data_IF_159439184150
#
_entry.id   IF_159439184150
#
_cell.length_a   1.000
_cell.length_b   1.000
_cell.length_c   1.000
_cell.angle_alpha   90.00
_cell.angle_beta   90.00
_cell.angle_gamma   90.00
#
_symmetry.space_group_name_H-M   'P 1'
#
loop_
_entity.id
_entity.type
_entity.pdbx_description
1 polymer ?
#
# COMPACT_ATOMS: atom_id res chain seq x y z
N UNK A 1 -15.87 28.21 -69.88
CA UNK A 1 -15.87 27.24 -70.82
C UNK A 1 -14.84 26.11 -70.85
N UNK A 2 -15.24 24.87 -71.26
CA UNK A 2 -14.82 23.95 -69.65
C UNK A 2 -14.16 23.00 -70.30
N UNK A 3 -13.71 21.89 -69.85
CA UNK A 3 -14.29 20.27 -69.04
C UNK A 3 -13.02 20.09 -68.64
N UNK A 4 -13.39 19.54 -67.75
CA UNK A 4 -13.02 17.79 -67.28
C UNK A 4 -11.67 16.92 -67.05
N UNK A 5 -11.49 16.67 -65.94
CA UNK A 5 -12.25 14.86 -65.73
C UNK A 5 -11.74 14.59 -64.54
N UNK A 6 -12.68 13.94 -63.30
CA UNK A 6 -12.72 12.87 -62.59
C UNK A 6 -12.91 11.90 -63.03
N UNK A 7 -12.31 10.42 -63.10
CA UNK A 7 -13.54 9.62 -62.00
C UNK A 7 -12.90 8.82 -61.20
N UNK A 8 -13.82 8.03 -60.29
CA UNK A 8 -13.57 6.99 -59.56
C UNK A 8 -13.82 7.08 -58.03
N UNK A 9 -15.02 6.98 -57.18
CA UNK A 9 -16.20 5.93 -56.82
C UNK A 9 -16.04 4.38 -56.01
N UNK A 10 -16.70 4.70 -55.31
CA UNK A 10 -17.31 3.40 -54.74
C UNK A 10 -16.34 2.50 -53.66
N UNK A 11 -16.84 2.93 -52.29
CA UNK A 11 -17.06 1.70 -51.22
C UNK A 11 -17.77 1.89 -50.88
N UNK A 12 -18.70 -0.31 -51.21
CA UNK A 12 -19.83 -0.27 -50.13
C UNK A 12 -19.79 -0.38 -48.94
N UNK A 13 -20.69 -0.22 -48.46
CA UNK A 13 -21.24 -1.04 -46.67
C UNK A 13 -21.19 -2.31 -46.99
N UNK A 14 -20.78 -3.12 -45.49
CA UNK A 14 -21.21 -4.50 -44.92
C UNK A 14 -21.14 -4.05 -43.77
N UNK A 15 -22.23 -4.18 -42.95
CA UNK A 15 -23.28 -5.27 -42.73
C UNK A 15 -23.18 -6.31 -42.02
N UNK A 16 -23.04 -6.41 -40.77
CA UNK A 16 -23.20 -7.20 -39.62
C UNK A 16 -23.18 -8.72 -40.60
N UNK A 17 -22.06 -10.07 -39.67
CA UNK A 17 -21.83 -10.84 -38.92
C UNK A 17 -21.91 -11.54 -37.86
N UNK A 18 -22.53 -11.42 -37.20
CA UNK A 18 -22.11 -13.11 -35.90
C UNK A 18 -21.75 -14.25 -36.19
N UNK A 19 -20.58 -14.75 -35.56
CA UNK A 19 -20.41 -16.25 -35.96
C UNK A 19 -20.79 -16.45 -34.07
N UNK A 20 -21.58 -17.46 -34.02
CA UNK A 20 -21.94 -18.69 -32.85
C UNK A 20 -20.83 -19.62 -33.06
N UNK A 21 -20.12 -19.06 -31.96
CA UNK A 21 -18.74 -20.65 -31.52
C UNK A 21 -19.62 -21.62 -30.52
N UNK A 22 -20.15 -22.34 -31.48
CA UNK A 22 -20.42 -23.58 -30.63
C UNK A 22 -19.31 -24.59 -29.64
N UNK A 23 -19.49 -24.88 -28.75
CA UNK A 23 -18.33 -25.42 -27.84
C UNK A 23 -19.02 -27.02 -27.24
N UNK A 24 -18.40 -28.05 -27.56
CA UNK A 24 -19.42 -29.25 -27.33
C UNK A 24 -18.63 -29.85 -25.87
N UNK A 25 -19.42 -30.03 -24.91
CA UNK A 25 -19.35 -31.31 -23.97
C UNK A 25 -18.84 -31.11 -22.37
N UNK A 26 -19.99 -31.30 -21.71
CA UNK A 26 -20.17 -32.11 -20.49
C UNK A 26 -18.82 -32.12 -19.45
N UNK A 27 -19.35 -31.60 -18.08
CA UNK A 27 -19.05 -32.62 -16.63
C UNK A 27 -20.55 -31.97 -16.09
N UNK A 28 -20.36 -33.58 -15.29
CA UNK A 28 -21.70 -34.46 -14.63
C UNK A 28 -21.63 -33.27 -13.32
N UNK A 29 -23.17 -33.05 -13.00
CA UNK A 29 -23.43 -32.58 -11.85
C UNK A 29 -23.55 -33.12 -10.81
N UNK A 30 -22.01 -33.62 -9.55
CA UNK A 30 -22.60 -34.82 -8.76
C UNK A 30 -24.11 -34.00 -7.62
N UNK A 31 -25.17 -34.60 -7.40
CA UNK A 31 -26.18 -34.91 -6.81
C UNK A 31 -25.50 -34.96 -5.51
N UNK A 32 -26.19 -34.57 -4.26
CA UNK A 32 -26.28 -34.70 -2.86
C UNK A 32 -27.22 -35.41 -2.73
N UNK A 33 -27.26 -36.37 -1.82
CA UNK A 33 -28.47 -37.26 -1.17
C UNK A 33 -28.61 -36.45 0.00
N UNK A 34 -29.90 -36.98 0.60
CA UNK A 34 -30.54 -36.57 1.78
C UNK A 34 -30.03 -37.44 2.86
N UNK A 35 -30.56 -37.44 4.59
CA UNK A 35 -30.35 -37.93 5.52
C UNK A 35 -31.72 -39.29 5.53
N UNK A 36 -30.50 -40.10 6.29
CA UNK A 36 -31.08 -41.04 7.54
C UNK A 36 -31.49 -42.29 7.74
N UNK A 37 -31.47 -43.11 8.26
CA UNK A 37 -32.17 -44.23 9.33
C UNK A 37 -32.59 -45.83 8.07
N UNK A 38 -31.64 -46.50 8.49
CA UNK A 38 -32.07 -47.72 9.29
C UNK A 38 -31.32 -48.66 10.49
N UNK A 39 -31.97 -49.32 11.32
CA UNK A 39 -31.64 -49.81 12.23
C UNK A 39 -31.85 -51.68 11.68
N UNK A 40 -30.56 -52.78 11.80
CA UNK A 40 -30.77 -54.17 12.09
C UNK A 40 -29.43 -54.54 12.00
N UNK A 41 -28.97 -55.66 12.73
CA UNK A 41 -30.05 -56.30 14.32
C UNK A 41 -28.43 -57.22 14.54
N UNK A 42 -28.40 -57.28 15.67
CA UNK A 42 -27.31 -57.54 16.66
C UNK A 42 -27.30 -59.45 16.64
N UNK A 43 -26.01 -59.98 16.71
CA UNK A 43 -25.47 -60.81 17.39
C UNK A 43 -23.94 -60.70 18.23
N UNK A 44 -24.30 -61.26 19.42
CA UNK A 44 -23.66 -61.53 20.36
C UNK A 44 -21.90 -62.09 20.53
N UNK A 45 -20.86 -61.93 20.98
CA UNK A 45 -19.89 -62.83 22.09
C UNK A 45 -18.95 -61.28 21.90
N UNK A 46 -19.02 -60.84 23.36
CA UNK A 46 -18.37 -60.96 24.84
C UNK A 46 -17.06 -61.25 25.24
N UNK A 47 -16.04 -60.29 25.46
CA UNK A 47 -15.48 -60.02 25.99
C UNK A 47 -14.99 -58.78 27.04
N UNK A 48 -15.52 -58.54 27.87
CA UNK A 48 -14.81 -57.68 28.75
C UNK A 48 -13.38 -57.40 28.81
N UNK A 49 -12.51 -56.30 28.14
CA UNK A 49 -11.28 -55.79 28.47
C UNK A 49 -11.37 -54.38 29.07
N UNK A 50 -11.64 -53.94 30.16
CA UNK A 50 -11.32 -52.89 30.73
C UNK A 50 -9.76 -51.70 30.45
N UNK A 51 -9.51 -52.10 29.67
CA UNK A 51 -8.01 -51.64 28.82
C UNK A 51 -8.38 -50.38 28.11
N UNK A 52 -9.53 -50.16 27.52
CA UNK A 52 -9.80 -49.38 26.33
C UNK A 52 -10.13 -47.96 26.50
N UNK A 53 -11.09 -47.80 27.64
CA UNK A 53 -11.09 -46.82 27.77
C UNK A 53 -9.95 -45.33 28.44
N UNK A 54 -8.81 -45.80 28.64
CA UNK A 54 -8.21 -45.13 29.45
C UNK A 54 -7.25 -44.22 27.12
N UNK A 55 -7.08 -45.05 26.83
CA UNK A 55 -6.68 -44.78 25.19
C UNK A 55 -7.35 -43.88 24.38
N UNK A 56 -8.75 -43.79 24.41
CA UNK A 56 -9.29 -42.87 23.90
C UNK A 56 -8.79 -41.31 24.34
N UNK A 57 -8.99 -41.49 25.63
CA UNK A 57 -8.73 -39.62 26.23
C UNK A 57 -7.27 -39.12 25.80
N UNK A 58 -6.04 -40.16 25.53
CA UNK A 58 -4.86 -39.82 25.18
C UNK A 58 -4.56 -39.26 24.06
N UNK A 59 -5.81 -39.70 22.82
CA UNK A 59 -5.61 -39.64 21.73
C UNK A 59 -6.19 -38.49 20.98
N UNK A 60 -7.15 -37.57 21.83
CA UNK A 60 -7.97 -36.35 21.69
C UNK A 60 -6.54 -35.57 22.49
N UNK A 61 -5.88 -35.65 23.25
CA UNK A 61 -4.91 -34.79 23.95
C UNK A 61 -4.06 -34.31 22.87
N UNK A 62 -3.13 -35.73 22.31
CA UNK A 62 -2.09 -35.81 21.45
C UNK A 62 -2.16 -35.02 20.55
N UNK A 63 -3.52 -35.06 19.47
CA UNK A 63 -4.17 -34.11 18.29
C UNK A 63 -3.93 -32.52 18.86
N UNK A 64 -4.84 -32.84 20.43
CA UNK A 64 -5.10 -31.04 20.84
C UNK A 64 -3.66 -30.32 20.89
N UNK A 65 -2.62 -31.13 21.16
CA UNK A 65 -1.59 -30.50 21.96
C UNK A 65 -0.41 -30.22 20.62
N UNK A 66 -0.51 -31.04 19.95
CA UNK A 66 0.30 -31.26 18.42
C UNK A 66 -0.43 -30.14 17.58
N UNK A 67 -1.75 -29.93 17.32
CA UNK A 67 -2.81 -28.86 16.46
C UNK A 67 -2.36 -27.42 16.70
N UNK A 68 -2.20 -27.50 18.17
CA UNK A 68 -2.51 -26.23 19.04
C UNK A 68 -1.36 -25.44 19.17
N UNK A 69 0.05 -26.17 19.51
CA UNK A 69 1.36 -26.47 18.89
C UNK A 69 1.65 -26.16 17.73
N UNK A 70 1.26 -26.92 16.74
CA UNK A 70 1.33 -26.42 15.23
C UNK A 70 1.00 -25.40 14.85
N UNK A 71 -0.49 -24.71 15.42
CA UNK A 71 -1.11 -23.64 14.68
C UNK A 71 -0.39 -22.61 15.13
N UNK A 72 0.23 -22.54 16.82
CA UNK A 72 1.03 -21.35 16.98
C UNK A 72 2.40 -20.96 16.92
N UNK A 73 2.53 -22.03 16.18
CA UNK A 73 3.98 -21.67 15.21
C UNK A 73 3.98 -21.30 14.31
N UNK A 74 3.02 -21.59 13.67
CA UNK A 74 2.42 -20.98 12.32
C UNK A 74 2.08 -19.19 12.57
N UNK A 75 1.35 -18.88 13.48
CA UNK A 75 0.84 -17.97 13.75
C UNK A 75 2.11 -16.81 14.18
N UNK A 76 3.03 -17.23 14.51
CA UNK A 76 4.06 -16.77 15.42
C UNK A 76 4.89 -16.21 13.59
N UNK A 77 5.30 -17.14 13.04
CA UNK A 77 5.89 -17.27 11.52
C UNK A 77 4.87 -16.29 10.59
N UNK A 78 3.77 -16.45 10.44
CA UNK A 78 3.42 -15.35 9.63
C UNK A 78 2.90 -13.95 10.32
N UNK A 79 3.75 -13.64 11.36
CA UNK A 79 3.74 -12.38 11.67
C UNK A 79 4.90 -11.60 11.52
N UNK A 80 6.27 -13.04 11.75
CA UNK A 80 7.63 -12.28 11.18
C UNK A 80 7.81 -12.23 9.57
N UNK A 81 6.72 -12.71 8.83
CA UNK A 81 6.90 -12.87 7.30
C UNK A 81 6.72 -11.01 6.93
N UNK A 82 4.73 -10.86 7.43
CA UNK A 82 4.54 -9.59 7.17
C UNK A 82 5.48 -8.19 7.60
N UNK A 83 6.34 -8.79 8.60
CA UNK A 83 6.72 -7.60 9.66
C UNK A 83 6.12 -6.54 10.17
N UNK A 84 6.22 -5.93 11.19
CA UNK A 84 5.41 -5.22 12.55
C UNK A 84 5.15 -4.04 11.69
N UNK A 85 3.78 -3.24 11.58
CA UNK A 85 3.29 -2.31 11.09
C UNK A 85 4.03 -1.16 11.73
N UNK A 86 4.37 -0.08 11.03
CA UNK A 86 5.17 1.06 11.41
C UNK A 86 4.00 1.89 11.75
N UNK A 87 4.46 2.55 13.05
CA UNK A 87 3.42 3.55 14.00
C UNK A 87 3.01 4.89 12.68
N UNK A 88 1.95 5.94 13.14
CA UNK A 88 1.80 7.04 12.40
C UNK A 88 2.71 8.26 12.76
N UNK A 89 3.25 8.40 11.95
CA UNK A 89 4.42 9.63 12.78
C UNK A 89 3.31 10.88 12.23
N UNK A 90 3.74 12.13 13.09
CA UNK A 90 3.36 13.41 12.86
C UNK A 90 4.15 14.08 11.56
N UNK A 91 4.13 13.79 10.98
CA UNK A 91 5.05 14.05 9.81
C UNK A 91 4.66 15.72 9.59
N UNK A 92 6.13 16.89 9.40
CA UNK A 92 5.42 18.19 9.12
C UNK A 92 3.98 18.42 7.84
N UNK A 93 4.82 17.67 7.16
CA UNK A 93 3.85 17.72 5.20
C UNK A 93 2.55 16.95 5.53
N UNK A 94 2.69 16.75 6.42
CA UNK A 94 0.61 15.28 6.73
C UNK A 94 0.02 16.46 6.34
N UNK A 95 -0.07 17.43 6.91
CA UNK A 95 -1.57 18.20 6.60
C UNK A 95 -1.83 18.63 4.89
N UNK A 96 -3.01 19.37 5.07
CA UNK A 96 -4.07 19.48 3.44
C UNK A 96 -3.16 20.54 3.13
N UNK A 97 -2.99 21.99 4.07
CA UNK A 97 -1.87 22.89 3.65
C UNK A 97 -0.64 23.09 4.04
N UNK A 98 -0.20 21.88 4.94
CA UNK A 98 1.60 21.81 5.37
C UNK A 98 2.68 21.71 4.06
N UNK A 99 3.39 22.27 4.23
CA UNK A 99 4.60 22.26 3.17
C UNK A 99 5.59 21.53 3.58
N UNK A 100 6.64 21.35 2.95
CA UNK A 100 7.89 20.09 3.71
C UNK A 100 8.78 21.28 4.58
N UNK A 101 9.16 20.72 5.40
CA UNK A 101 10.43 21.28 6.27
C UNK A 101 11.92 21.69 5.29
N UNK A 102 11.90 22.54 4.17
CA UNK A 102 13.42 23.11 3.66
C UNK A 102 14.33 22.46 4.66
N UNK A 103 14.77 23.00 5.57
CA UNK A 103 15.98 23.03 6.74
C UNK A 103 15.91 21.85 7.19
N UNK A 104 14.81 20.44 7.33
CA UNK A 104 14.97 19.30 7.21
C UNK A 104 15.25 18.41 6.19
N UNK A 105 14.86 19.07 4.76
CA UNK A 105 15.31 18.02 3.64
C UNK A 105 16.63 18.92 3.49
N UNK A 106 17.78 19.88 3.72
CA UNK A 106 18.58 20.00 3.37
C UNK A 106 19.92 19.42 4.41
N UNK A 107 19.26 19.26 5.60
CA UNK A 107 20.07 17.75 6.55
C UNK A 107 19.48 16.51 6.58
N UNK A 108 18.81 16.52 5.44
CA UNK A 108 18.18 14.90 5.30
C UNK A 108 19.42 14.46 4.20
N UNK A 109 19.52 15.38 3.10
CA UNK A 109 20.60 15.44 2.01
C UNK A 109 22.04 14.79 2.71
N UNK A 110 22.04 15.94 3.29
CA UNK A 110 23.51 15.67 4.07
C UNK A 110 23.65 14.49 4.18
N UNK A 111 22.99 13.77 5.17
CA UNK A 111 22.84 12.50 6.04
C UNK A 111 23.23 11.43 4.72
N UNK A 112 21.87 11.20 3.59
CA UNK A 112 22.13 10.61 2.67
C UNK A 112 23.59 10.54 2.07
N UNK A 113 24.26 11.83 1.46
CA UNK A 113 25.66 11.41 0.94
C UNK A 113 26.32 10.88 1.79
N UNK A 114 26.39 11.81 2.81
CA UNK A 114 27.65 10.99 3.83
C UNK A 114 27.38 9.46 4.26
N UNK A 115 26.33 9.15 4.33
CA UNK A 115 26.15 7.84 5.04
C UNK A 115 25.29 6.66 4.17
N UNK A 116 24.21 7.02 3.21
CA UNK A 116 23.75 6.26 2.63
C UNK A 116 23.90 6.08 0.91
N UNK A 117 24.82 7.35 0.16
CA UNK A 117 25.31 7.21 -0.76
C UNK A 117 26.30 6.50 -1.15
N UNK A 118 26.71 5.44 -0.23
CA UNK A 118 28.29 4.86 -0.56
C UNK A 118 27.22 3.40 -0.81
N UNK A 119 26.49 3.10 -0.54
CA UNK A 119 25.19 1.68 -0.76
C UNK A 119 24.16 1.45 -1.74
N UNK A 120 23.64 3.06 -1.68
CA UNK A 120 22.71 3.33 -2.40
C UNK A 120 22.59 4.63 -2.83
N UNK A 121 22.40 4.15 -4.50
CA UNK A 121 22.47 4.56 -5.97
C UNK A 121 21.13 5.64 -5.83
N UNK A 122 20.90 6.39 -6.47
CA UNK A 122 19.23 7.10 -6.86
C UNK A 122 19.80 8.25 -7.61
N UNK A 123 19.52 7.80 -8.76
CA UNK A 123 19.64 8.10 -10.41
C UNK A 123 18.49 8.61 -10.98
N UNK A 124 17.43 9.22 -10.51
CA UNK A 124 16.32 10.12 -10.74
C UNK A 124 16.20 11.48 -10.65
N UNK A 125 17.08 11.40 -9.55
CA UNK A 125 16.59 13.00 -9.36
C UNK A 125 18.14 13.86 -9.47
N UNK A 126 18.38 15.02 -10.30
CA UNK A 126 19.55 15.88 -10.25
C UNK A 126 19.27 16.95 -9.41
N UNK A 127 21.06 17.53 -9.03
CA UNK A 127 21.07 18.93 -8.66
C UNK A 127 20.08 19.71 -8.61
N UNK A 128 19.50 20.15 -10.35
CA UNK A 128 18.78 21.05 -10.60
C UNK A 128 18.14 20.96 -9.80
N UNK A 129 17.46 20.03 -9.65
CA UNK A 129 15.93 19.89 -8.60
C UNK A 129 15.80 20.34 -7.25
N UNK A 130 17.21 19.95 -6.52
CA UNK A 130 17.93 20.51 -5.57
C UNK A 130 17.93 22.35 -5.23
N UNK A 131 18.22 23.27 -6.29
CA UNK A 131 18.22 24.54 -6.29
C UNK A 131 16.86 25.03 -6.33
N UNK A 132 16.69 25.98 -5.17
CA UNK A 132 15.67 26.70 -4.75
C UNK A 132 14.37 25.63 -3.61
N UNK A 133 15.10 24.84 -3.21
CA UNK A 133 14.39 24.10 -2.11
C UNK A 133 15.55 23.62 -0.53
N UNK A 134 16.45 23.07 -1.62
CA UNK A 134 17.84 23.10 0.19
C UNK A 134 18.89 23.72 -0.17
N UNK A 135 19.41 23.84 -1.83
CA UNK A 135 20.96 24.46 -1.74
C UNK A 135 20.74 25.81 -2.66
N UNK A 136 21.70 26.61 -2.65
CA UNK A 136 22.05 27.44 -3.60
C UNK A 136 22.57 26.86 -5.10
N UNK A 137 22.56 28.17 -6.14
CA UNK A 137 22.80 27.67 -7.64
C UNK A 137 24.10 27.09 -7.62
N UNK A 138 25.00 27.33 -6.83
CA UNK A 138 26.45 27.21 -6.98
C UNK A 138 26.69 25.81 -6.56
N UNK A 139 25.78 25.22 -5.55
CA UNK A 139 26.17 24.51 -4.13
C UNK A 139 26.01 23.34 -4.81
N UNK A 140 24.92 23.13 -5.50
CA UNK A 140 24.18 21.65 -6.28
C UNK A 140 25.57 21.00 -7.15
N UNK A 141 25.68 19.98 -6.37
CA UNK A 141 26.37 18.77 -7.21
C UNK A 141 25.97 17.20 -6.67
N UNK A 142 25.12 17.27 -6.51
CA UNK A 142 24.75 15.36 -6.67
C UNK A 142 23.07 14.90 -6.00
N UNK A 143 22.97 13.52 -7.46
CA UNK A 143 21.84 13.14 -7.50
C UNK A 143 20.92 12.15 -6.34
N UNK A 144 19.33 12.30 -5.74
CA UNK A 144 18.70 11.25 -5.62
C UNK A 144 16.95 11.06 -5.47
N UNK A 145 16.56 9.81 -6.15
CA UNK A 145 15.24 9.55 -4.88
C UNK A 145 14.70 7.99 -5.27
N UNK A 146 14.25 7.30 -3.99
CA UNK A 146 13.74 6.39 -3.34
C UNK A 146 12.43 6.11 -2.63
N UNK A 147 11.66 7.01 -2.37
CA UNK A 147 11.04 6.58 -1.04
C UNK A 147 9.27 5.80 -1.68
N UNK A 148 9.18 6.28 -2.28
CA UNK A 148 7.61 5.63 -2.74
C UNK A 148 7.50 4.20 -2.57
N UNK A 149 8.33 3.44 -3.01
CA UNK A 149 8.26 2.12 -3.60
C UNK A 149 7.82 0.97 -2.41
N UNK A 150 7.20 1.50 -0.85
CA UNK A 150 6.88 0.57 0.08
C UNK A 150 5.65 1.57 1.13
N UNK A 151 4.65 0.17 1.09
CA UNK A 151 3.26 0.69 1.80
C UNK A 151 3.80 1.44 3.05
N UNK A 152 3.10 2.13 3.66
CA UNK A 152 3.30 3.40 4.64
C UNK A 152 4.38 4.27 4.47
N UNK A 153 5.03 4.50 3.40
CA UNK A 153 5.99 4.86 2.84
C UNK A 153 7.39 5.36 3.86
N UNK A 154 7.36 6.61 4.44
CA UNK A 154 7.69 7.61 5.26
C UNK A 154 7.58 7.40 6.23
N UNK A 155 6.69 6.69 7.17
CA UNK A 155 6.66 5.78 8.54
C UNK A 155 7.30 4.69 8.34
N UNK A 156 7.37 4.05 7.41
CA UNK A 156 8.03 2.62 7.10
C UNK A 156 9.74 2.94 7.05
N UNK A 157 10.29 4.23 6.58
CA UNK A 157 11.66 3.92 6.55
C UNK A 157 11.79 4.53 7.76
N UNK A 158 11.28 5.65 8.37
CA UNK A 158 11.82 5.87 9.84
C UNK A 158 11.89 4.88 10.61
N UNK A 159 10.44 3.72 10.50
CA UNK A 159 10.50 2.78 11.85
C UNK A 159 11.66 1.54 11.42
N UNK A 160 11.96 1.46 10.33
CA UNK A 160 13.04 0.28 10.13
C UNK A 160 14.48 1.19 10.06
N UNK A 161 14.96 2.69 9.80
CA UNK A 161 16.06 2.67 10.58
C UNK A 161 16.35 2.84 11.72
N UNK A 162 15.15 2.98 12.42
CA UNK A 162 14.98 3.56 13.63
C UNK A 162 14.98 2.50 14.74
N UNK A 163 14.77 1.23 13.79
CA UNK A 163 13.45 0.12 15.08
C UNK A 163 14.76 -0.92 14.78
N UNK A 164 16.32 -1.24 15.15
CA UNK A 164 17.02 -2.29 14.84
C UNK A 164 16.70 -2.23 16.54
N UNK A 165 16.79 -3.99 16.66
CA UNK A 165 16.57 -3.95 17.88
C UNK A 165 17.59 -5.46 17.92
N UNK A 166 17.64 -6.51 19.21
CA UNK A 166 18.09 -7.50 19.48
C UNK A 166 17.00 -8.37 19.27
N UNK A 167 17.70 -9.89 18.73
CA UNK A 167 16.53 -10.98 18.60
C UNK A 167 15.63 -11.16 19.82
N UNK A 168 14.73 -11.17 19.68
CA UNK A 168 13.59 -12.15 20.32
C UNK A 168 14.17 -13.52 20.85
N UNK A 169 13.66 -14.33 22.15
CA UNK A 169 14.43 -15.45 22.03
C UNK A 169 13.98 -16.46 21.35
N UNK A 170 14.74 -16.82 20.96
CA UNK A 170 14.79 -18.45 19.93
C UNK A 170 14.56 -18.55 18.08
N UNK A 171 14.59 -16.58 18.16
CA UNK A 171 15.10 -16.23 16.89
C UNK A 171 16.64 -16.33 16.45
N UNK A 172 17.09 -17.44 15.08
CA UNK A 172 18.50 -17.22 14.73
C UNK A 172 18.27 -16.88 13.78
N UNK A 173 19.33 -15.81 13.43
CA UNK A 173 20.02 -15.18 12.13
C UNK A 173 20.88 -15.76 11.57
N UNK A 174 20.83 -16.06 10.00
CA UNK A 174 21.92 -16.03 9.74
C UNK A 174 23.05 -14.97 9.37
N UNK A 175 24.21 -15.82 9.60
CA UNK A 175 25.78 -14.83 9.68
C UNK A 175 25.69 -14.10 8.78
N UNK A 176 25.71 -12.32 8.79
CA UNK A 176 25.72 -11.31 8.06
C UNK A 176 24.15 -10.75 8.26
N UNK A 177 23.36 -11.30 8.47
CA UNK A 177 22.32 -10.50 8.61
C UNK A 177 22.00 -10.31 10.18
N UNK A 178 21.32 -8.99 9.74
CA UNK A 178 20.53 -8.44 10.96
C UNK A 178 19.35 -7.94 11.51
N UNK A 179 18.49 -8.21 12.96
CA UNK A 179 17.29 -8.12 13.17
C UNK A 179 16.52 -6.83 13.01
N UNK A 180 15.30 -6.54 11.90
CA UNK A 180 14.85 -5.50 12.34
C UNK A 180 13.43 -5.89 12.20
N UNK A 181 12.41 -6.05 13.10
CA UNK A 181 11.23 -6.38 13.38
C UNK A 181 10.31 -5.72 11.80
N UNK A 182 10.43 -4.20 11.49
CA UNK A 182 9.84 -3.90 10.46
C UNK A 182 10.10 -4.61 9.66
N UNK A 183 10.86 -5.10 8.89
CA UNK A 183 11.82 -5.60 7.86
C UNK A 183 10.84 -7.05 7.62
N UNK A 184 10.19 -7.04 6.48
CA UNK A 184 9.68 -8.44 6.44
C UNK A 184 10.18 -9.56 6.40
N UNK A 185 10.07 -10.72 6.97
CA UNK A 185 10.76 -11.92 7.44
C UNK A 185 12.03 -11.10 8.81
N UNK A 186 11.91 -10.59 9.59
CA UNK A 186 12.96 -10.16 10.31
C UNK A 186 14.25 -9.65 10.22
N UNK A 187 14.99 -10.36 9.21
CA UNK A 187 16.34 -10.27 9.28
C UNK A 187 16.37 -9.96 7.53
N UNK A 188 17.47 -8.42 7.91
CA UNK A 188 17.88 -7.46 6.90
C UNK A 188 19.23 -7.68 6.62
N UNK A 189 19.65 -7.64 5.28
CA UNK A 189 21.17 -7.43 4.92
C UNK A 189 21.71 -6.13 5.03
N UNK A 190 21.23 -5.49 5.78
CA UNK A 190 21.79 -3.45 5.77
C UNK A 190 21.87 -3.89 7.87
N UNK A 191 23.14 -3.38 7.70
CA UNK A 191 23.37 -2.95 9.28
C UNK A 191 22.61 -1.78 9.74
N UNK A 192 22.90 -1.49 11.13
CA UNK A 192 22.34 -0.14 11.37
C UNK A 192 23.26 0.80 11.16
N UNK A 193 23.12 1.55 10.63
CA UNK A 193 23.61 2.72 9.62
C UNK A 193 23.87 3.62 10.35
N UNK A 194 22.75 4.63 10.91
CA UNK A 194 22.40 5.65 11.46
C UNK A 194 22.81 5.32 13.06
N UNK A 195 23.62 6.05 13.74
CA UNK A 195 24.01 5.81 15.53
C UNK A 195 24.62 7.20 15.79
N UNK A 196 24.43 7.72 17.11
CA UNK A 196 24.40 9.08 17.41
C UNK A 196 25.45 9.84 17.21
N UNK A 197 25.65 10.97 16.71
CA UNK A 197 26.87 11.84 16.08
C UNK A 197 27.31 10.76 15.01
N UNK A 198 26.77 10.21 13.96
CA UNK A 198 27.31 10.01 13.31
C UNK A 198 27.78 10.68 11.89
N UNK A 199 27.29 11.97 11.76
CA UNK A 199 27.10 12.99 10.87
C UNK A 199 27.21 14.44 11.79
N UNK A 200 27.99 15.74 11.58
CA UNK A 200 28.06 16.70 12.34
C UNK A 200 27.37 17.76 11.48
N UNK A 201 25.98 18.19 11.56
CA UNK A 201 24.90 19.33 10.47
C UNK A 201 25.70 20.66 10.62
N UNK A 202 25.64 21.07 9.46
CA UNK A 202 26.18 22.50 9.27
C UNK A 202 25.31 23.37 10.02
N UNK A 203 24.15 23.59 10.37
CA UNK A 203 23.03 23.99 11.29
C UNK A 203 23.25 24.09 12.73
N UNK A 204 24.54 22.93 13.19
CA UNK A 204 24.40 22.84 14.50
C UNK A 204 23.55 22.00 15.29
N UNK A 205 22.25 21.38 14.54
CA UNK A 205 21.35 20.75 15.16
C UNK A 205 21.86 19.58 15.62
N UNK A 206 21.40 18.66 17.16
CA UNK A 206 22.20 17.62 17.53
C UNK A 206 21.56 16.80 16.48
N UNK A 207 22.87 16.08 16.29
CA UNK A 207 22.79 14.54 15.32
C UNK A 207 22.62 13.41 16.12
N UNK A 208 21.23 13.08 16.34
CA UNK A 208 20.67 12.26 17.03
C UNK A 208 20.43 11.03 16.20
N UNK A 209 19.86 10.19 16.33
CA UNK A 209 19.62 9.09 15.47
C UNK A 209 18.20 9.26 15.06
N UNK A 210 17.49 9.48 16.11
CA UNK A 210 15.83 9.86 15.55
C UNK A 210 15.94 11.31 15.06
N UNK A 211 16.64 12.26 15.06
CA UNK A 211 16.82 13.53 14.08
C UNK A 211 17.56 13.20 12.62
N UNK A 212 18.54 12.08 12.79
CA UNK A 212 19.19 11.89 10.96
C UNK A 212 18.11 10.80 10.38
N UNK A 213 17.19 9.96 11.13
CA UNK A 213 15.89 9.54 10.55
C UNK A 213 14.70 10.63 10.18
N UNK A 214 14.78 11.09 10.86
CA UNK A 214 13.70 12.06 10.42
C UNK A 214 14.04 13.09 9.25
N UNK A 215 15.26 13.80 9.16
CA UNK A 215 15.65 14.56 7.92
C UNK A 215 15.88 13.69 6.72
N UNK A 216 16.86 12.31 6.70
CA UNK A 216 17.04 11.78 5.36
C UNK A 216 15.68 11.20 5.27
N UNK A 217 14.26 10.94 5.78
CA UNK A 217 12.96 10.84 5.53
C UNK A 217 12.36 11.68 4.67
N UNK A 218 12.43 12.74 5.64
CA UNK A 218 11.80 14.17 5.09
C UNK A 218 12.72 14.33 3.82
N UNK A 219 13.96 14.24 3.29
CA UNK A 219 14.16 14.73 1.67
C UNK A 219 13.88 13.16 0.45
N UNK A 220 14.00 12.38 1.33
CA UNK A 220 13.38 11.44 0.67
C UNK A 220 12.23 11.43 -0.04
N UNK A 221 11.64 11.70 1.10
CA UNK A 221 10.21 11.91 0.80
C UNK A 221 9.76 12.93 -0.26
N UNK A 222 10.68 14.11 -0.40
CA UNK A 222 10.64 15.69 -1.06
C UNK A 222 11.04 14.51 -2.75
N UNK A 223 12.08 14.07 -2.51
CA UNK A 223 12.77 13.38 -3.67
C UNK A 223 11.80 12.81 -4.74
N UNK A 224 10.70 11.68 -3.72
CA UNK A 224 9.73 10.83 -4.44
C UNK A 224 8.68 11.95 -5.22
N UNK A 225 8.47 12.89 -4.35
CA UNK A 225 7.15 14.30 -4.80
C UNK A 225 7.28 15.37 -4.46
N UNK A 226 8.45 15.77 -5.37
CA UNK A 226 9.23 17.45 -5.43
C UNK A 226 7.66 18.25 -5.56
N UNK A 227 6.54 17.78 -6.20
CA UNK A 227 5.49 18.58 -6.42
C UNK A 227 4.79 18.77 -5.59
N UNK A 228 4.86 17.60 -4.58
CA UNK A 228 3.94 18.27 -3.61
C UNK A 228 2.69 19.38 -3.08
N UNK A 229 3.95 19.93 -2.93
CA UNK A 229 3.82 21.82 -2.48
C UNK A 229 2.58 22.38 -3.14
N UNK A 230 3.52 22.41 -4.77
CA UNK A 230 2.48 23.10 -6.08
C UNK A 230 0.95 22.41 -6.14
N UNK A 231 1.47 21.17 -5.64
CA UNK A 231 -0.58 19.56 -6.02
C UNK A 231 -1.17 20.53 -5.24
N UNK A 232 -1.14 20.69 -3.91
CA UNK A 232 -1.59 20.90 -2.26
C UNK A 232 -2.03 22.10 -2.45
N UNK A 233 -1.30 23.32 -3.08
CA UNK A 233 -1.72 24.63 -3.41
C UNK A 233 -3.06 24.72 -4.47
N UNK A 234 -2.45 23.85 -5.53
CA UNK A 234 -3.30 23.74 -6.64
C UNK A 234 -4.68 23.30 -6.89
N UNK A 235 -4.19 21.98 -5.96
CA UNK A 235 -5.74 21.09 -5.11
C UNK A 235 -6.63 22.08 -4.48
N UNK A 236 -6.18 22.83 -3.12
CA UNK A 236 -6.99 23.85 -2.56
C UNK A 236 -7.76 24.91 -3.29
N UNK A 237 -6.90 25.62 -4.41
CA UNK A 237 -7.47 26.44 -4.96
C UNK A 237 -8.38 25.74 -6.50
N UNK A 238 -8.52 24.68 -6.89
CA UNK A 238 -9.23 23.66 -7.39
C UNK A 238 -10.62 23.24 -7.09
N UNK A 239 -10.57 23.22 -5.68
CA UNK A 239 -11.20 22.61 -4.62
C UNK A 239 -12.53 23.46 -4.38
N UNK A 240 -12.10 24.26 -3.65
CA UNK A 240 -12.16 26.08 -3.94
C UNK A 240 -13.69 26.70 -5.28
N UNK A 241 -12.34 26.73 -6.45
CA UNK A 241 -13.30 27.10 -7.36
C UNK A 241 -14.26 26.07 -7.78
N UNK A 242 -14.41 24.30 -7.56
CA UNK A 242 -14.97 23.93 -8.09
C UNK A 242 -15.89 24.07 -7.00
N UNK A 243 -16.49 24.10 -5.65
CA UNK A 243 -17.36 23.62 -4.82
C UNK A 243 -18.34 25.27 -4.88
N UNK A 244 -17.77 26.40 -5.48
CA UNK A 244 -18.13 27.70 -6.23
C UNK A 244 -19.46 27.40 -7.37
N UNK A 245 -18.13 26.69 -8.35
CA UNK A 245 -19.16 26.47 -9.73
C UNK A 245 -20.14 25.04 -9.03
N UNK A 246 -20.14 24.49 -8.32
CA UNK A 246 -20.96 23.46 -7.99
C UNK A 246 -21.89 23.90 -7.57
N UNK A 247 -21.85 25.15 -6.83
CA UNK A 247 -23.35 25.87 -5.93
C UNK A 247 -23.92 26.59 -7.01
N UNK A 248 -23.21 27.27 -8.13
CA UNK A 248 -23.98 28.03 -9.16
C UNK A 248 -24.74 27.12 -9.82
N UNK A 249 -23.86 26.00 -10.56
CA UNK A 249 -24.56 24.91 -10.90
C UNK A 249 -26.01 24.40 -10.47
N UNK A 250 -26.05 24.20 -9.05
CA UNK A 250 -27.07 23.86 -8.30
C UNK A 250 -28.12 24.61 -8.33
N UNK A 251 -27.66 26.32 -7.98
CA UNK A 251 -28.42 27.23 -8.30
C UNK A 251 -29.44 27.04 -9.40
N UNK A 252 -28.60 27.52 -10.89
CA UNK A 252 -29.25 27.10 -12.00
C UNK A 252 -30.03 26.00 -12.57
N UNK A 253 -29.63 24.94 -11.96
CA UNK A 253 -30.47 23.63 -12.47
C UNK A 253 -31.86 23.68 -10.91
N UNK A 254 -31.84 24.32 -10.15
CA UNK A 254 -33.23 24.48 -9.22
C UNK A 254 -34.01 25.78 -10.02
N UNK A 255 -33.56 26.35 -10.64
CA UNK A 255 -34.02 27.86 -11.35
C UNK A 255 -34.66 27.09 -12.13
N UNK A 256 -33.53 26.31 -13.25
CA UNK A 256 -34.73 25.59 -14.27
C UNK A 256 -35.36 24.93 -14.38
N UNK A 257 -35.57 24.00 -13.82
CA UNK A 257 -36.27 22.85 -13.42
C UNK A 257 -37.74 23.34 -12.45
N UNK A 258 -37.35 24.95 -12.06
CA UNK A 258 -38.87 25.20 -11.30
C UNK A 258 -40.34 25.44 -12.03
N UNK A 259 -40.02 25.29 -13.57
CA UNK A 259 -41.58 25.44 -14.12
C UNK A 259 -41.93 24.18 -14.11
N UNK A 260 -40.87 22.97 -14.67
CA UNK A 260 -41.49 21.67 -14.41
C UNK A 260 -41.97 20.87 -12.94
N UNK A 261 -41.11 21.14 -12.00
CA UNK A 261 -41.32 20.89 -10.48
C UNK A 261 -42.80 21.84 -9.55
N UNK A 262 -42.82 23.10 -10.40
CA UNK A 262 -44.42 23.62 -10.16
C UNK A 262 -45.51 23.13 -10.75
N UNK A 263 -45.33 22.80 -11.55
CA UNK A 263 -46.95 22.43 -12.93
C UNK A 263 -47.66 21.86 -12.00
N UNK A 264 -48.55 21.91 -11.29
CA UNK A 264 -50.16 21.16 -11.24
C UNK A 264 -50.59 20.60 -12.47
N UNK A 265 -50.91 19.04 -12.24
CA UNK A 265 -51.45 18.36 -13.74
C UNK A 265 -52.55 17.31 -13.41
N UNK A 266 -54.16 17.95 -13.99
CA UNK A 266 -54.99 17.45 -13.96
C UNK A 266 -55.05 16.01 -14.93
N UNK A 267 -55.36 15.01 -14.03
CA UNK A 267 -54.83 13.79 -15.02
C UNK A 267 -56.59 13.35 -15.31
N UNK A 268 -56.81 13.36 -16.56
CA UNK A 268 -58.14 12.71 -17.12
C UNK A 268 -58.17 11.00 -16.85
N UNK A 269 -58.16 10.54 -15.52
CA UNK A 269 -58.72 9.25 -15.05
C UNK A 269 -59.24 9.50 -14.15
N UNK A 270 -60.02 8.44 -14.05
CA UNK A 270 -61.29 8.13 -13.05
C UNK A 270 -61.10 6.74 -12.72
N UNK A 271 -60.85 6.48 -11.25
CA UNK A 271 -60.36 5.37 -10.69
C UNK A 271 -61.68 4.23 -10.66
#
# INVERSE_FOLDING_TARGET
MPLSTSPFSNLPRLVSFVPSLDLPNARPRSHSPPLSSLLAKKDHAGIESTTTKSLRSLALFGAGVSGLLSFATTSSCDEAEHGLDAPDYPWPHKGILSSYDHASIRRGHQVYTQVCASCHSMSLISYRDLVGVAYTEEETKAMAAEIEARHNGQNYVFALLTGYRDPPAGVSIREGLHYNPYFPGGAIAMPKMLNDGAVEYEDGTPATEAQMGKDVVSFLSWAAEPEMEERKLMGFKWIFVLSLALLQAGYYRRLRWSVLKSRKLVLDVVN
#
